data_IF_085367707982
#
_entry.id   IF_085367707982
#
_cell.length_a   1.000
_cell.length_b   1.000
_cell.length_c   1.000
_cell.angle_alpha   90.00
_cell.angle_beta   90.00
_cell.angle_gamma   90.00
#
_symmetry.space_group_name_H-M   'P 1'
#
loop_
_entity.id
_entity.type
_entity.pdbx_description
1 polymer ?
#
# COMPACT_ATOMS: atom_id res chain seq x y z
N UNK A 1 -7.80 -4.85 11.69
CA UNK A 1 -6.88 -5.70 10.61
C UNK A 1 -8.02 -6.05 9.51
N UNK A 2 -7.23 -5.61 7.67
CA UNK A 2 -8.18 -5.52 6.43
C UNK A 2 -7.35 -6.69 5.75
N UNK A 3 -8.67 -7.28 5.29
CA UNK A 3 -8.80 -8.39 4.23
C UNK A 3 -8.53 -8.01 2.73
N UNK A 4 -7.52 -9.34 2.54
CA UNK A 4 -7.09 -8.94 0.77
C UNK A 4 -8.24 -8.40 0.27
N UNK A 5 -9.40 -8.71 0.30
CA UNK A 5 -10.27 -8.02 -0.65
C UNK A 5 -10.63 -6.81 -0.86
N UNK A 6 -10.46 -6.25 1.02
CA UNK A 6 -10.99 -4.89 0.97
C UNK A 6 -9.20 -4.27 0.42
N UNK A 7 -8.30 -4.59 0.58
CA UNK A 7 -6.82 -4.14 -0.38
C UNK A 7 -6.64 -4.34 -1.46
N UNK A 8 -7.24 -5.17 -1.80
CA UNK A 8 -6.94 -5.52 -2.99
C UNK A 8 -7.86 -4.63 -4.42
N UNK A 9 -9.01 -4.41 -3.63
CA UNK A 9 -10.05 -3.20 -3.71
C UNK A 9 -9.55 -1.78 -4.34
N UNK A 10 -9.30 -1.81 -2.91
CA UNK A 10 -8.43 -0.16 -2.39
C UNK A 10 -7.15 -0.35 -3.72
N UNK A 11 -6.30 -1.18 -4.13
CA UNK A 11 -5.03 -0.43 -4.86
C UNK A 11 -6.01 -1.28 -6.04
N UNK A 12 -6.85 -1.56 -6.63
CA UNK A 12 -6.96 -1.63 -7.97
C UNK A 12 -6.44 -3.12 -8.44
N UNK A 13 -6.29 -3.99 -7.70
CA UNK A 13 -5.54 -5.48 -7.67
C UNK A 13 -6.88 -5.98 -7.71
N UNK A 14 -6.50 -7.70 -8.10
CA UNK A 14 -7.00 -8.72 -7.62
C UNK A 14 -7.00 -9.44 -6.65
N UNK A 15 -7.42 -10.05 -5.63
CA UNK A 15 -6.73 -10.31 -4.45
C UNK A 15 -5.65 -11.80 -4.27
N UNK A 16 -5.40 -12.30 -5.94
CA UNK A 16 -4.56 -13.15 -5.86
C UNK A 16 -3.36 -12.33 -6.67
N UNK A 17 -3.55 -11.52 -6.98
CA UNK A 17 -2.02 -9.89 -7.99
C UNK A 17 -1.81 -9.20 -6.44
N UNK A 18 -2.92 -9.60 -5.54
CA UNK A 18 -2.34 -8.59 -4.05
C UNK A 18 -1.30 -9.65 -3.02
N UNK A 19 -1.83 -10.54 -2.82
CA UNK A 19 -0.79 -12.13 -2.31
C UNK A 19 -0.09 -12.40 -2.84
N UNK A 20 0.14 -12.54 -4.46
CA UNK A 20 1.36 -12.83 -5.06
C UNK A 20 2.36 -11.60 -5.11
N UNK A 21 2.14 -10.32 -5.01
CA UNK A 21 2.79 -9.43 -4.51
C UNK A 21 3.66 -9.52 -3.50
N UNK A 22 2.76 -10.16 -1.99
CA UNK A 22 3.28 -10.25 -0.73
C UNK A 22 4.51 -11.71 -0.90
N UNK A 23 3.75 -13.02 -1.53
CA UNK A 23 4.35 -13.67 -1.45
C UNK A 23 5.69 -13.44 -2.75
N UNK A 24 5.47 -12.88 -3.10
CA UNK A 24 7.34 -12.61 -3.83
C UNK A 24 7.92 -11.48 -3.24
N UNK A 25 7.41 -10.95 -1.72
CA UNK A 25 8.02 -10.14 -1.08
C UNK A 25 8.16 -10.47 0.32
N UNK A 26 8.43 -11.94 0.57
CA UNK A 26 8.06 -12.31 2.07
C UNK A 26 8.89 -11.96 3.17
N UNK A 27 10.20 -11.55 2.49
CA UNK A 27 11.39 -11.03 3.65
C UNK A 27 10.90 -9.50 3.84
N UNK A 28 10.11 -8.96 3.46
CA UNK A 28 9.55 -7.56 3.73
C UNK A 28 8.61 -7.83 4.88
N UNK A 29 7.15 -9.07 4.83
CA UNK A 29 6.36 -9.33 5.81
C UNK A 29 6.78 -10.88 6.37
N UNK A 30 7.54 -10.22 7.87
CA UNK A 30 7.46 -10.58 9.08
C UNK A 30 5.95 -11.46 9.73
N UNK A 31 5.92 -11.99 10.66
CA UNK A 31 4.38 -12.90 11.20
C UNK A 31 3.45 -12.19 11.50
N UNK A 32 3.83 -11.01 11.72
CA UNK A 32 2.91 -9.79 12.89
C UNK A 32 1.81 -9.19 11.43
N UNK A 33 2.39 -8.82 10.02
CA UNK A 33 2.13 -7.96 9.28
C UNK A 33 0.98 -9.16 8.22
N UNK A 34 0.75 -10.25 8.42
CA UNK A 34 -0.38 -10.73 7.81
C UNK A 34 -0.20 -12.12 8.00
N UNK A 35 -1.92 -12.91 8.12
CA UNK A 35 -1.64 -14.21 8.21
C UNK A 35 -2.40 -15.04 7.44
N UNK A 36 -3.17 -15.63 7.42
CA UNK A 36 -4.12 -16.56 6.75
C UNK A 36 -4.41 -17.11 7.56
N UNK A 37 -6.17 -17.11 7.35
CA UNK A 37 -7.17 -17.16 8.06
C UNK A 37 -7.63 -18.50 7.94
N UNK A 38 -7.38 -19.42 9.47
CA UNK A 38 -8.10 -20.84 8.85
C UNK A 38 -9.26 -21.70 8.35
N UNK A 39 -9.54 -22.27 7.75
CA UNK A 39 -10.40 -23.25 6.99
C UNK A 39 -11.74 -23.05 8.17
N UNK A 40 -11.77 -23.37 9.50
CA UNK A 40 -12.43 -23.17 10.32
C UNK A 40 -12.76 -21.69 10.98
N UNK A 41 -11.76 -20.58 11.18
CA UNK A 41 -12.45 -19.31 11.38
C UNK A 41 -13.66 -18.95 9.97
N UNK A 42 -12.72 -19.33 8.30
CA UNK A 42 -13.40 -19.17 7.58
C UNK A 42 -14.68 -19.44 7.04
N UNK A 43 -14.74 -20.54 7.83
CA UNK A 43 -16.04 -21.28 8.02
C UNK A 43 -17.46 -20.63 8.98
N UNK A 44 -16.93 -20.07 10.24
CA UNK A 44 -17.43 -19.57 10.78
C UNK A 44 -17.88 -17.86 10.06
N UNK A 45 -16.92 -17.52 9.62
CA UNK A 45 -17.07 -16.05 8.67
C UNK A 45 -17.83 -16.27 7.75
N UNK A 46 -17.74 -17.31 6.94
CA UNK A 46 -18.78 -17.56 5.87
C UNK A 46 -19.84 -17.86 6.41
N UNK A 47 -20.49 -18.41 7.49
CA UNK A 47 -21.63 -18.89 7.75
C UNK A 47 -22.60 -17.66 8.31
N UNK A 48 -22.06 -16.42 8.94
CA UNK A 48 -22.32 -15.39 8.94
C UNK A 48 -22.46 -13.68 7.43
N UNK A 49 -21.58 -14.11 6.93
CA UNK A 49 -21.90 -13.58 5.63
C UNK A 49 -22.62 -14.36 4.54
N UNK A 50 -22.84 -15.72 4.64
CA UNK A 50 -23.66 -16.11 3.42
C UNK A 50 -25.54 -16.26 4.16
N UNK A 51 -25.78 -16.24 5.36
CA UNK A 51 -26.98 -15.75 5.88
C UNK A 51 -27.53 -13.92 5.43
N UNK A 52 -26.38 -13.91 4.57
CA UNK A 52 -26.77 -12.42 4.02
C UNK A 52 -26.67 -11.95 2.69
N UNK A 53 -26.23 -13.04 2.19
CA UNK A 53 -26.30 -12.92 0.34
C UNK A 53 -26.29 -14.17 -0.31
N UNK A 54 -27.01 -14.89 -0.40
CA UNK A 54 -26.92 -15.65 -2.11
C UNK A 54 -26.60 -15.45 -3.16
N UNK A 55 -25.23 -15.35 -3.47
CA UNK A 55 -24.25 -15.23 -4.43
C UNK A 55 -23.49 -17.05 -5.12
N UNK A 56 -23.84 -17.07 -5.79
CA UNK A 56 -22.56 -18.23 -6.40
C UNK A 56 -21.33 -18.13 -6.87
N UNK A 57 -20.20 -18.76 -6.19
CA UNK A 57 -18.78 -18.43 -6.88
C UNK A 57 -18.08 -18.39 -5.54
N UNK A 58 -18.39 -18.83 -4.67
CA UNK A 58 -17.67 -18.73 -3.07
C UNK A 58 -16.26 -19.01 -3.58
N UNK A 59 -15.39 -17.94 -2.31
CA UNK A 59 -13.53 -18.16 -2.56
C UNK A 59 -13.54 -19.74 -1.96
N UNK A 60 -12.74 -20.06 -2.75
CA UNK A 60 -12.10 -21.71 -2.72
C UNK A 60 -10.96 -21.82 -1.42
N UNK A 61 -10.20 -21.06 -1.51
CA UNK A 61 -9.05 -20.58 -0.60
C UNK A 61 -9.19 -19.72 0.82
N UNK A 62 -8.99 -19.73 2.33
CA UNK A 62 -8.96 -18.86 2.87
C UNK A 62 -8.42 -17.36 2.64
N UNK A 63 -9.10 -16.39 2.91
CA UNK A 63 -8.32 -14.84 3.14
C UNK A 63 -7.14 -14.54 3.37
N UNK A 64 -6.43 -14.04 3.22
CA UNK A 64 -5.45 -13.20 4.02
C UNK A 64 -5.94 -12.08 4.77
N UNK A 65 -5.51 -11.91 5.90
CA UNK A 65 -5.61 -10.55 6.76
C UNK A 65 -4.49 -9.97 7.33
N UNK A 66 -4.26 -8.86 6.70
CA UNK A 66 -3.12 -7.39 6.94
C UNK A 66 -3.26 -6.86 8.09
N UNK A 67 -2.36 -6.78 9.32
CA UNK A 67 -2.69 -5.96 10.16
C UNK A 67 -2.19 -4.15 9.35
N UNK A 68 -2.02 -3.56 10.08
CA UNK A 68 -2.31 -1.72 9.94
C UNK A 68 -0.69 -1.59 9.24
N UNK A 69 0.79 -2.10 9.84
CA UNK A 69 1.80 -2.68 9.32
C UNK A 69 2.06 -3.36 7.90
N UNK A 70 1.04 -4.64 7.64
CA UNK A 70 1.15 -5.19 6.59
C UNK A 70 0.26 -4.39 5.55
N UNK A 71 -0.88 -3.58 5.98
CA UNK A 71 -1.41 -2.89 4.34
C UNK A 71 -0.25 -1.58 4.09
N UNK A 72 0.57 -0.92 5.37
CA UNK A 72 1.10 -0.42 4.69
C UNK A 72 2.32 -0.37 3.83
N UNK A 73 3.00 -1.90 4.45
CA UNK A 73 4.06 -2.63 3.79
C UNK A 73 3.40 -3.12 2.54
N UNK A 74 2.15 -3.37 1.85
CA UNK A 74 1.69 -3.45 0.79
C UNK A 74 1.47 -2.42 -0.41
N UNK A 75 1.32 -0.92 -0.10
CA UNK A 75 1.88 0.68 -0.42
C UNK A 75 3.70 0.37 -1.12
N UNK A 76 4.12 -0.33 -0.45
CA UNK A 76 5.44 -0.28 -1.02
C UNK A 76 6.20 -1.29 -2.06
N UNK A 77 5.07 -2.61 -2.40
CA UNK A 77 5.77 -3.86 -3.23
C UNK A 77 4.62 -3.17 -4.21
N UNK A 78 4.03 -2.40 -4.19
CA UNK A 78 2.87 -2.63 -4.89
C UNK A 78 3.04 -1.64 -6.02
N UNK A 79 2.58 -1.98 -7.51
CA UNK A 79 2.94 -1.09 -8.44
C UNK A 79 2.08 0.08 -9.47
N UNK A 80 0.35 -0.10 -8.60
CA UNK A 80 -0.84 0.48 -9.07
C UNK A 80 -0.60 2.54 -8.35
N UNK A 81 -1.08 3.37 -9.17
CA UNK A 81 -0.91 4.96 -8.79
C UNK A 81 -1.27 4.70 -7.47
N UNK A 82 -2.24 4.23 -6.43
CA UNK A 82 -2.73 4.56 -5.63
C UNK A 82 -1.54 3.90 -4.28
N UNK A 83 -1.17 2.75 -4.83
CA UNK A 83 -0.01 2.44 -4.31
C UNK A 83 1.75 3.30 -4.31
N UNK A 84 1.81 4.12 -5.14
CA UNK A 84 2.67 4.85 -4.96
C UNK A 84 2.44 5.91 -4.60
N UNK A 85 1.32 6.74 -4.42
CA UNK A 85 1.06 7.87 -3.72
C UNK A 85 1.31 7.23 -2.05
N UNK A 86 0.50 6.18 -1.81
CA UNK A 86 0.51 5.98 -0.73
C UNK A 86 2.08 5.65 -0.44
N UNK A 87 2.43 5.13 -0.97
CA UNK A 87 4.33 4.59 -0.58
C UNK A 87 4.81 6.01 -0.45
N UNK A 88 4.74 7.24 -1.24
CA UNK A 88 5.01 8.43 -0.92
C UNK A 88 4.66 9.42 0.15
N UNK A 89 3.26 9.27 0.60
CA UNK A 89 2.89 9.73 1.44
C UNK A 89 3.69 9.22 2.88
N UNK A 90 3.82 7.75 3.15
CA UNK A 90 4.68 7.19 3.89
C UNK A 90 6.16 7.56 4.23
N UNK A 91 6.80 8.00 2.88
CA UNK A 91 8.12 8.42 3.07
C UNK A 91 7.81 9.58 3.65
N UNK A 92 7.18 10.32 3.36
CA UNK A 92 7.35 12.06 3.57
C UNK A 92 6.69 12.37 4.88
N UNK A 93 5.63 11.60 5.26
CA UNK A 93 5.91 11.52 6.97
C UNK A 93 6.84 11.25 7.48
N UNK A 94 7.40 10.14 7.27
CA UNK A 94 8.46 9.55 8.22
C UNK A 94 9.84 10.65 8.04
N UNK A 95 9.80 11.34 7.20
CA UNK A 95 11.33 12.77 7.04
C UNK A 95 10.22 13.27 7.80
N UNK A 96 9.27 13.84 7.30
CA UNK A 96 8.97 15.19 8.64
C UNK A 96 8.78 14.84 10.25
N UNK A 97 8.41 13.27 10.33
CA UNK A 97 8.44 13.16 11.74
C UNK A 97 10.05 13.24 11.98
N UNK A 98 10.90 12.98 11.49
CA UNK A 98 12.39 12.63 12.14
C UNK A 98 13.03 13.82 11.85
N UNK A 99 12.27 14.96 10.95
CA UNK A 99 12.57 16.48 11.54
C UNK A 99 12.03 17.25 12.86
N UNK A 100 10.86 16.76 12.80
CA UNK A 100 10.21 16.93 14.24
C UNK A 100 10.94 16.45 15.49
N UNK A 101 11.07 15.82 15.81
CA UNK A 101 11.49 14.57 16.76
C UNK A 101 12.95 14.79 16.95
N UNK A 102 13.75 15.88 16.54
CA UNK A 102 15.09 16.31 16.97
C UNK A 102 14.66 17.53 17.06
N UNK A 103 15.26 18.83 17.99
CA UNK A 103 15.74 19.86 17.78
C UNK A 103 16.97 19.47 16.54
N UNK A 104 16.33 20.45 15.83
CA UNK A 104 17.39 20.75 14.74
C UNK A 104 18.21 22.21 15.61
N UNK A 105 19.32 21.77 15.54
CA UNK A 105 20.15 22.67 16.29
C UNK A 105 20.64 24.17 15.38
N UNK A 106 20.24 24.72 16.19
CA UNK A 106 20.18 25.99 14.96
C UNK A 106 21.56 26.27 14.34
N UNK A 107 21.68 26.34 13.14
CA UNK A 107 22.43 26.07 12.22
C UNK A 107 23.58 26.97 12.77
N UNK A 108 24.46 27.34 13.02
CA UNK A 108 25.55 28.31 13.45
C UNK A 108 26.56 27.84 12.15
N UNK A 109 26.18 28.75 10.97
CA UNK A 109 27.22 28.58 9.90
C UNK A 109 27.68 26.88 9.36
N UNK A 110 27.35 27.00 7.76
CA UNK A 110 28.37 25.86 7.03
C UNK A 110 27.16 24.57 6.32
N UNK A 111 26.41 25.06 5.29
CA UNK A 111 26.97 24.36 4.32
C UNK A 111 26.73 23.14 3.93
N UNK A 112 26.00 22.48 4.64
CA UNK A 112 24.96 20.86 3.78
C UNK A 112 23.53 21.37 3.35
N UNK A 113 23.44 21.55 1.94
CA UNK A 113 22.52 21.72 0.99
C UNK A 113 20.73 21.21 1.82
N UNK A 114 20.06 21.45 1.71
CA UNK A 114 18.38 21.53 1.29
C UNK A 114 19.05 20.86 0.21
N UNK A 115 19.14 19.76 -0.25
CA UNK A 115 19.19 18.98 -1.56
C UNK A 115 18.41 19.77 -2.22
N UNK A 116 18.61 21.00 -2.87
CA UNK A 116 18.13 21.21 -4.16
C UNK A 116 17.63 20.39 -5.22
N UNK A 117 16.47 19.76 -4.90
CA UNK A 117 15.81 18.80 -6.31
C UNK A 117 15.68 20.10 -7.03
N UNK A 118 16.78 20.13 -8.14
CA UNK A 118 16.51 20.87 -9.48
C UNK A 118 14.89 21.16 -9.28
N UNK A 119 14.78 22.67 -9.84
CA UNK A 119 13.65 23.06 -10.11
C UNK A 119 13.34 22.24 -11.32
N UNK A 120 14.04 21.78 -12.39
CA UNK A 120 13.58 20.70 -13.60
C UNK A 120 13.22 19.51 -12.47
N UNK A 121 13.39 18.89 -12.02
CA UNK A 121 13.51 17.55 -10.82
C UNK A 121 11.85 17.75 -10.40
N UNK A 122 11.94 19.07 -9.55
CA UNK A 122 10.49 19.75 -9.05
C UNK A 122 9.53 19.54 -9.73
N UNK A 123 9.83 19.97 -11.09
CA UNK A 123 9.20 20.21 -12.54
C UNK A 123 8.83 18.98 -13.09
N UNK A 124 9.76 17.81 -13.35
CA UNK A 124 9.73 16.56 -13.46
C UNK A 124 8.60 15.80 -12.76
N UNK A 125 9.05 15.72 -11.36
CA UNK A 125 7.94 15.24 -10.35
C UNK A 125 6.56 15.55 -10.64
N UNK A 126 6.09 16.85 -11.07
CA UNK A 126 4.98 17.11 -10.91
C UNK A 126 4.64 17.48 -12.26
N UNK A 127 5.28 16.58 -13.87
CA UNK A 127 4.92 16.42 -14.91
C UNK A 127 4.89 15.26 -14.87
N UNK A 128 5.61 14.23 -14.00
CA UNK A 128 5.09 12.49 -14.04
C UNK A 128 3.85 12.48 -13.08
N UNK A 129 3.67 12.95 -12.46
CA UNK A 129 2.24 13.16 -11.36
C UNK A 129 1.07 13.80 -12.75
N UNK A 130 0.95 14.66 -13.20
CA UNK A 130 -0.13 15.17 -14.09
C UNK A 130 -0.25 14.09 -15.67
N UNK A 131 1.00 13.53 -15.47
CA UNK A 131 1.11 12.51 -17.05
C UNK A 131 0.09 10.88 -16.41
N UNK A 132 -0.27 10.58 -15.49
CA UNK A 132 -0.34 9.96 -14.95
C UNK A 132 -2.02 9.55 -14.98
N UNK A 133 -2.48 10.67 -15.37
CA UNK A 133 -4.25 11.47 -14.93
C UNK A 133 -4.73 11.47 -16.66
N UNK A 134 -3.86 11.17 -17.58
CA UNK A 134 -4.01 11.32 -19.55
C UNK A 134 -3.94 9.89 -19.57
N UNK A 135 -4.22 8.67 -19.05
CA UNK A 135 -4.32 7.37 -19.61
C UNK A 135 -5.51 6.46 -19.27
N UNK A 136 -6.34 7.53 -19.39
CA UNK A 136 -7.96 6.89 -19.05
C UNK A 136 -8.37 7.27 -21.12
N UNK A 137 -8.16 7.15 -21.67
CA UNK A 137 -8.79 7.05 -22.89
C UNK A 137 -8.58 5.82 -24.09
N UNK A 138 -8.86 4.92 -24.39
CA UNK A 138 -8.30 4.02 -26.18
C UNK A 138 -8.49 2.50 -25.24
N UNK A 139 -9.60 1.80 -25.62
CA UNK A 139 -10.23 0.20 -25.89
C UNK A 139 -11.06 0.55 -26.54
N UNK A 140 -11.14 1.01 -27.63
CA UNK A 140 -12.58 0.34 -28.64
C UNK A 140 -11.56 -1.38 -29.60
#
# INVERSE_FOLDING_TARGET
MLRDETLAAFYGRTTKQLNQARDRNKARFPEDYAFQLTEAEWGVLRSQIVTAKKGRGGRRSPPWVYTKKGATMLATVLRTPRAVEASQLIVETFVAARHQALPVPPNNHDGVGEADLDSDEKRAFKRRLGAFDGQKSGTS
#
